data_IF_843771698219
#
_entry.id   IF_843771698219
#
_cell.length_a   1.000
_cell.length_b   1.000
_cell.length_c   1.000
_cell.angle_alpha   90.00
_cell.angle_beta   90.00
_cell.angle_gamma   90.00
#
_symmetry.space_group_name_H-M   'P 1'
#
loop_
_entity.id
_entity.type
_entity.pdbx_description
1 polymer ?
#
# COMPACT_ATOMS: atom_id res chain seq x y z
N UNK A 1 -31.62 41.25 50.76
CA UNK A 1 -30.32 41.08 51.53
C UNK A 1 -30.14 39.36 51.08
N UNK A 2 -29.33 38.98 50.36
CA UNK A 2 -29.30 37.30 49.64
C UNK A 2 -28.15 37.10 49.17
N UNK A 3 -27.29 36.79 48.92
CA UNK A 3 -26.23 36.77 47.72
C UNK A 3 -26.43 35.88 46.65
N UNK A 4 -26.68 36.53 45.46
CA UNK A 4 -26.21 35.29 44.28
C UNK A 4 -25.38 34.96 44.36
N UNK A 5 -24.52 33.82 44.42
CA UNK A 5 -23.25 32.82 44.28
C UNK A 5 -23.59 32.53 43.04
N UNK A 6 -22.79 32.93 41.99
CA UNK A 6 -22.70 32.47 40.76
C UNK A 6 -21.61 31.06 40.48
N UNK A 7 -22.09 29.98 40.55
CA UNK A 7 -20.82 28.55 40.14
C UNK A 7 -20.58 29.21 38.34
N UNK A 8 -19.63 29.65 38.37
CA UNK A 8 -18.67 29.31 37.06
C UNK A 8 -18.16 28.05 37.09
N UNK A 9 -19.37 27.26 35.86
CA UNK A 9 -18.48 26.35 35.64
C UNK A 9 -17.46 26.72 34.23
N UNK A 10 -16.27 26.40 34.66
CA UNK A 10 -15.13 25.88 34.31
C UNK A 10 -15.34 25.34 33.10
N UNK A 11 -15.79 25.14 32.43
CA UNK A 11 -15.33 24.39 30.89
C UNK A 11 -14.37 24.80 29.89
N UNK A 12 -13.19 24.22 30.43
CA UNK A 12 -11.91 24.20 29.70
C UNK A 12 -12.04 23.13 28.52
N UNK A 13 -12.16 23.58 27.46
CA UNK A 13 -12.50 23.03 26.16
C UNK A 13 -10.82 23.16 25.79
N UNK A 14 -9.97 22.33 26.07
CA UNK A 14 -8.94 21.72 25.46
C UNK A 14 -9.32 21.17 24.22
N UNK A 15 -8.68 21.05 22.87
CA UNK A 15 -8.80 20.44 21.92
C UNK A 15 -8.29 19.06 22.38
N UNK A 16 -9.08 17.95 21.35
CA UNK A 16 -9.23 16.79 21.64
C UNK A 16 -8.35 16.10 20.85
N UNK A 17 -6.72 16.24 21.02
CA UNK A 17 -5.96 15.68 20.04
C UNK A 17 -6.33 14.31 19.42
N UNK A 18 -6.54 13.67 17.98
CA UNK A 18 -6.86 12.36 18.24
C UNK A 18 -5.55 11.67 18.37
N UNK A 19 -5.16 10.83 18.93
CA UNK A 19 -4.59 9.88 19.48
C UNK A 19 -4.13 9.23 18.34
N UNK A 20 -2.76 9.43 17.85
CA UNK A 20 -1.99 9.00 17.20
C UNK A 20 -1.53 7.63 17.85
N UNK A 21 -2.24 6.60 17.77
CA UNK A 21 -2.11 4.85 17.84
C UNK A 21 -0.76 4.78 17.26
N UNK A 22 0.12 4.44 18.54
CA UNK A 22 1.54 4.07 18.07
C UNK A 22 1.33 2.25 17.37
N UNK A 23 1.31 2.78 16.08
CA UNK A 23 1.60 1.41 15.61
C UNK A 23 3.13 0.63 15.08
N UNK A 24 3.83 1.08 16.88
CA UNK A 24 5.12 0.61 16.98
C UNK A 24 5.07 -0.97 16.64
N UNK A 25 5.54 -1.56 15.83
CA UNK A 25 6.31 -2.88 15.61
C UNK A 25 5.55 -3.56 13.75
N UNK A 26 5.09 -2.31 12.89
CA UNK A 26 4.46 -2.46 11.39
C UNK A 26 5.52 -1.94 10.81
N UNK A 27 6.46 -2.57 9.91
CA UNK A 27 7.04 -2.05 8.87
C UNK A 27 6.13 -1.42 7.60
N UNK A 28 6.66 0.13 6.84
CA UNK A 28 5.67 0.32 5.84
C UNK A 28 5.76 -0.61 4.81
N UNK A 29 4.94 -0.54 3.93
CA UNK A 29 5.13 -1.24 2.80
C UNK A 29 6.10 -1.13 1.76
N UNK A 30 6.53 0.05 1.31
CA UNK A 30 7.34 0.40 0.44
C UNK A 30 8.69 0.16 1.45
N UNK A 31 9.30 0.09 2.64
CA UNK A 31 10.41 -0.48 3.21
C UNK A 31 11.17 -1.70 3.22
N UNK A 32 9.13 -2.96 3.48
CA UNK A 32 10.02 -4.20 2.85
C UNK A 32 10.37 -4.30 1.48
N UNK A 33 9.32 -3.80 0.69
CA UNK A 33 9.92 -3.50 -0.88
C UNK A 33 11.16 -3.76 -1.15
N UNK A 34 11.64 -2.52 -0.51
CA UNK A 34 13.07 -2.05 -0.62
C UNK A 34 13.66 -3.05 -0.32
N UNK A 35 13.91 -3.83 0.96
CA UNK A 35 14.38 -4.92 1.28
C UNK A 35 14.23 -5.94 0.73
N UNK A 36 13.19 -5.83 -0.24
CA UNK A 36 13.50 -7.50 -0.81
C UNK A 36 14.13 -6.88 -2.40
N UNK A 37 14.21 -5.66 -2.91
CA UNK A 37 14.41 -5.13 -4.30
C UNK A 37 16.15 -5.48 -3.64
N UNK A 38 16.68 -5.31 -2.52
CA UNK A 38 18.30 -4.96 -2.31
C UNK A 38 18.78 -6.05 -2.21
N UNK A 39 17.43 -7.49 -1.78
CA UNK A 39 18.36 -9.12 -1.84
C UNK A 39 18.19 -9.46 -3.23
N UNK A 40 17.69 -9.01 -4.44
CA UNK A 40 17.81 -9.85 -5.83
C UNK A 40 19.48 -9.75 -5.95
N UNK A 41 19.84 -11.24 -6.45
CA UNK A 41 20.95 -10.90 -7.56
C UNK A 41 21.02 -10.03 -8.40
N UNK A 42 21.88 -9.61 -9.09
CA UNK A 42 22.28 -9.25 -10.86
C UNK A 42 21.48 -10.77 -11.20
N UNK A 43 20.87 -10.39 -12.69
CA UNK A 43 20.41 -11.45 -13.25
C UNK A 43 18.90 -11.84 -12.69
N UNK A 44 18.65 -11.64 -11.38
CA UNK A 44 17.36 -12.51 -10.84
C UNK A 44 16.20 -10.97 -10.99
N UNK A 45 15.03 -11.28 -10.76
CA UNK A 45 14.03 -11.00 -11.08
C UNK A 45 13.34 -10.61 -9.89
N UNK A 46 12.65 -9.57 -9.36
CA UNK A 46 11.35 -9.29 -8.52
C UNK A 46 9.66 -9.33 -9.03
N UNK A 47 9.32 -10.46 -8.40
CA UNK A 47 7.60 -9.96 -9.19
C UNK A 47 6.84 -9.82 -7.86
N UNK A 48 6.48 -8.72 -7.62
CA UNK A 48 5.10 -8.24 -6.63
C UNK A 48 3.87 -8.05 -7.46
N UNK A 49 2.78 -8.91 -6.81
CA UNK A 49 1.34 -8.86 -7.04
C UNK A 49 0.82 -8.71 -6.12
N UNK A 50 -0.22 -7.38 -6.01
CA UNK A 50 -1.49 -7.14 -4.95
C UNK A 50 -2.63 -6.64 -5.65
N UNK A 51 -3.72 -6.85 -4.65
CA UNK A 51 -5.37 -6.33 -5.80
C UNK A 51 -5.10 -4.81 -6.04
N UNK A 52 -5.24 -4.84 -7.50
CA UNK A 52 -5.71 -3.39 -7.71
C UNK A 52 -6.97 -2.63 -7.62
N UNK A 53 -7.68 -3.49 -7.06
CA UNK A 53 -9.11 -3.61 -6.70
C UNK A 53 -9.55 -4.27 -5.85
N UNK A 54 -10.35 -3.88 -4.58
CA UNK A 54 -11.39 -4.46 -3.80
C UNK A 54 -11.85 -5.55 -4.73
N UNK A 55 -12.04 -6.88 -4.41
CA UNK A 55 -12.93 -7.89 -4.77
C UNK A 55 -14.43 -7.33 -4.02
N UNK A 56 -15.34 -7.61 -5.43
CA UNK A 56 -16.56 -7.61 -5.54
C UNK A 56 -17.15 -8.01 -4.35
N UNK A 57 -18.21 -7.08 -3.50
CA UNK A 57 -18.96 -7.40 -2.74
C UNK A 57 -18.06 -7.74 -1.45
N UNK A 58 -16.78 -7.35 -1.54
CA UNK A 58 -16.08 -7.45 0.16
C UNK A 58 -16.19 -6.36 0.68
N UNK A 59 -16.73 -6.15 2.16
CA UNK A 59 -16.79 -5.58 3.18
C UNK A 59 -15.83 -4.59 3.47
N UNK A 60 -14.85 -4.35 2.90
CA UNK A 60 -13.44 -3.12 2.97
C UNK A 60 -14.07 -2.22 2.90
N UNK A 61 -15.25 -1.93 2.75
CA UNK A 61 -15.65 -0.53 2.88
C UNK A 61 -15.78 0.25 3.92
N UNK A 62 -15.62 -1.02 5.15
CA UNK A 62 -15.69 -0.28 6.88
C UNK A 62 -14.94 0.56 7.06
N UNK A 63 -13.85 0.88 6.42
CA UNK A 63 -13.29 2.67 6.34
C UNK A 63 -13.71 3.32 4.99
N UNK A 64 -14.25 4.19 4.75
CA UNK A 64 -14.33 4.69 3.43
C UNK A 64 -13.02 6.19 3.56
N UNK A 65 -12.47 6.04 4.28
CA UNK A 65 -11.43 6.80 4.77
C UNK A 65 -9.85 6.38 4.31
N UNK A 66 -10.17 4.75 4.26
CA UNK A 66 -9.12 4.36 3.91
C UNK A 66 -8.54 4.43 2.93
N UNK A 67 -6.76 4.43 2.45
CA UNK A 67 -6.37 4.99 1.06
C UNK A 67 -6.51 3.78 0.12
N UNK A 68 -7.28 4.02 -1.57
CA UNK A 68 -6.99 3.25 -2.46
C UNK A 68 -5.55 2.14 -2.28
N UNK A 69 -6.07 0.57 -2.89
CA UNK A 69 -5.10 -0.08 -2.82
C UNK A 69 -4.11 0.52 -4.13
N UNK A 70 -3.12 0.50 -3.94
CA UNK A 70 -1.87 0.93 -4.67
C UNK A 70 -1.73 0.33 -5.92
N UNK A 71 -1.84 1.19 -7.55
CA UNK A 71 -1.64 0.16 -8.59
C UNK A 71 -0.19 0.04 -8.52
N UNK A 72 0.07 -0.89 -9.80
CA UNK A 72 1.52 -1.20 -10.04
C UNK A 72 2.24 -0.44 -10.56
N UNK A 73 2.01 1.01 -11.01
CA UNK A 73 3.29 2.07 -11.00
C UNK A 73 3.20 2.44 -9.29
N UNK A 74 2.50 3.36 -8.89
CA UNK A 74 2.81 3.25 -7.31
C UNK A 74 3.34 2.33 -6.50
N UNK A 75 3.03 0.94 -6.46
CA UNK A 75 4.45 -0.30 -6.38
C UNK A 75 5.98 0.28 -7.21
N UNK A 76 6.16 0.75 -8.24
CA UNK A 76 6.95 0.60 -8.61
C UNK A 76 7.86 1.82 -8.26
N UNK A 77 7.05 2.96 -7.99
CA UNK A 77 7.39 4.46 -7.44
C UNK A 77 8.22 3.81 -6.12
N UNK A 78 7.03 3.32 -5.44
CA UNK A 78 7.62 2.92 -4.09
C UNK A 78 8.98 2.01 -3.66
N UNK A 79 9.51 1.25 -5.28
CA UNK A 79 10.62 0.13 -4.89
C UNK A 79 11.82 0.84 -4.93
N UNK A 80 11.43 2.34 -4.88
CA UNK A 80 12.82 3.03 -5.43
C UNK A 80 14.34 2.46 -5.78
N UNK A 81 13.81 1.98 -7.36
CA UNK A 81 15.15 1.14 -7.85
C UNK A 81 15.95 2.09 -8.12
N UNK A 82 17.59 1.43 -8.07
CA UNK A 82 18.66 2.10 -8.48
C UNK A 82 18.74 1.60 -9.35
N UNK A 83 19.91 2.48 -10.21
CA UNK A 83 20.27 2.39 -12.06
C UNK A 83 20.30 0.96 -12.11
N UNK A 84 20.65 -0.20 -13.33
CA UNK A 84 20.50 -1.31 -13.91
C UNK A 84 19.55 -1.91 -13.00
N UNK A 85 18.47 -1.72 -13.17
CA UNK A 85 17.28 -2.49 -13.40
C UNK A 85 16.09 -2.02 -14.77
N UNK A 86 15.30 -2.84 -14.68
CA UNK A 86 14.71 -3.21 -16.40
C UNK A 86 13.39 -3.47 -16.11
N UNK A 87 12.19 -3.10 -16.50
CA UNK A 87 10.78 -3.40 -15.94
C UNK A 87 10.35 -3.92 -17.32
N UNK A 88 9.88 -5.33 -16.72
CA UNK A 88 9.56 -6.35 -17.64
C UNK A 88 7.94 -6.14 -17.91
N UNK A 89 7.17 -5.91 -16.82
CA UNK A 89 5.60 -5.77 -16.56
C UNK A 89 5.35 -4.66 -15.40
N UNK A 90 4.25 -4.04 -16.09
CA UNK A 90 3.73 -2.97 -15.10
C UNK A 90 2.38 -2.95 -15.77
N UNK A 91 2.04 -3.62 -15.07
CA UNK A 91 -0.43 -3.78 -15.49
C UNK A 91 -0.62 -4.15 -14.62
N UNK A 92 -2.15 -3.67 -14.86
CA UNK A 92 -3.60 -4.38 -14.06
C UNK A 92 -3.75 -5.49 -15.02
N UNK A 93 -4.08 -6.82 -14.52
CA UNK A 93 -4.72 -7.97 -14.58
C UNK A 93 -6.00 -8.00 -13.87
N UNK A 94 -6.41 -8.35 -14.82
CA UNK A 94 -7.81 -8.96 -14.16
C UNK A 94 -8.22 -10.48 -14.62
N UNK A 95 -8.38 -11.32 -13.78
CA UNK A 95 -8.35 -13.03 -13.65
C UNK A 95 -9.77 -13.26 -13.15
N UNK A 96 -10.96 -13.91 -13.65
CA UNK A 96 -12.12 -14.89 -13.12
C UNK A 96 -11.42 -15.64 -12.17
N UNK A 97 -12.37 -15.25 -11.39
CA UNK A 97 -12.46 -16.51 -9.85
C UNK A 97 -13.69 -16.97 -9.57
N UNK A 98 -14.13 -17.92 -9.04
CA UNK A 98 -15.30 -18.76 -8.30
C UNK A 98 -15.45 -17.83 -7.19
N UNK A 99 -15.95 -17.21 -6.72
CA UNK A 99 -16.52 -16.71 -5.22
C UNK A 99 -17.33 -17.21 -4.97
N UNK A 100 -17.45 -17.50 -3.71
CA UNK A 100 -18.67 -17.95 -2.30
C UNK A 100 -19.99 -17.84 -3.01
N UNK A 101 -20.58 -18.56 -2.55
CA UNK A 101 -21.89 -18.02 -2.98
C UNK A 101 -22.47 -16.88 -4.38
N UNK A 102 -21.30 -16.29 -5.43
CA UNK A 102 -21.70 -15.41 -6.14
C UNK A 102 -21.37 -15.76 -7.15
N UNK A 103 -20.91 -17.00 -7.73
CA UNK A 103 -20.16 -17.36 -8.73
C UNK A 103 -19.01 -16.72 -9.61
N UNK A 104 -18.90 -16.46 -10.70
CA UNK A 104 -17.41 -16.16 -11.18
C UNK A 104 -17.50 -14.43 -11.04
N UNK A 105 -16.31 -14.20 -10.50
CA UNK A 105 -16.13 -12.84 -10.17
C UNK A 105 -14.83 -12.57 -11.03
N UNK A 106 -14.40 -11.45 -11.53
CA UNK A 106 -13.75 -10.36 -11.67
C UNK A 106 -12.98 -10.15 -10.81
N UNK A 107 -11.76 -10.04 -10.31
CA UNK A 107 -10.31 -9.55 -9.65
C UNK A 107 -9.63 -8.74 -9.98
N UNK A 108 -9.23 -7.92 -9.91
CA UNK A 108 -7.69 -7.03 -10.77
C UNK A 108 -6.84 -6.90 -9.68
N UNK A 109 -5.91 -7.34 -10.38
CA UNK A 109 -4.26 -7.31 -9.81
C UNK A 109 -3.16 -6.16 -10.50
N UNK A 110 -2.70 -5.90 -9.47
CA UNK A 110 -1.42 -4.58 -9.61
C UNK A 110 -0.18 -6.10 -9.96
N UNK A 111 0.60 -6.26 -11.26
CA UNK A 111 1.06 -6.82 -11.86
C UNK A 111 2.68 -5.92 -12.08
N UNK A 112 3.61 -5.87 -10.92
CA UNK A 112 5.26 -5.64 -11.58
C UNK A 112 5.84 -6.29 -11.56
N UNK A 113 6.37 -6.80 -12.97
CA UNK A 113 8.37 -7.70 -12.61
C UNK A 113 9.47 -6.92 -13.23
N UNK A 114 10.30 -7.11 -12.20
CA UNK A 114 11.26 -6.14 -12.53
C UNK A 114 12.50 -7.05 -12.94
N UNK A 115 13.47 -7.01 -13.65
CA UNK A 115 14.77 -7.35 -13.83
C UNK A 115 16.04 -6.65 -13.28
N UNK A 116 16.90 -6.99 -12.69
CA UNK A 116 18.26 -6.88 -12.19
C UNK A 116 19.42 -7.19 -12.96
N UNK A 117 19.99 -6.24 -14.05
CA UNK A 117 20.65 -6.22 -15.21
C UNK A 117 21.94 -6.79 -14.30
N UNK A 118 22.55 -7.87 -14.94
CA UNK A 118 24.32 -7.86 -14.97
C UNK A 118 25.35 -6.90 -15.04
N UNK A 119 26.03 -6.97 -14.46
CA UNK A 119 27.13 -5.67 -14.89
C UNK A 119 27.79 -5.73 -16.40
N UNK A 120 27.64 -6.60 -16.91
CA UNK A 120 28.09 -6.86 -18.40
C UNK A 120 27.32 -6.64 -19.55
N UNK A 121 25.37 -6.50 -18.53
CA UNK A 121 24.79 -6.15 -19.68
C UNK A 121 24.39 -4.80 -19.74
N UNK A 122 24.86 -3.93 -19.02
CA UNK A 122 25.25 -2.67 -18.63
C UNK A 122 26.20 -1.97 -19.52
N UNK A 123 27.24 -2.83 -19.99
CA UNK A 123 28.34 -2.42 -21.13
C UNK A 123 27.44 -2.55 -22.03
N UNK A 124 26.51 -2.89 -23.07
CA UNK A 124 25.89 -3.31 -24.19
C UNK A 124 24.92 -2.41 -24.84
N UNK A 125 24.43 -1.18 -23.79
CA UNK A 125 23.46 0.43 -24.09
C UNK A 125 23.90 1.36 -24.05
#
# INVERSE_FOLDING_TARGET
MGEHRQHRRLNSSAPEEPGAGEHAGRVAAGEILRRAVSAVAPGGRLLVVGHGAFPPGSSHDHDRAAPPLPTSGEVLASLDLPDGWTVETNESVDREVEWRDQGTVTLTDAVLRVLRMRSNDLDMV
#
